data_IF_110377913366
#
_entry.id   IF_110377913366
#
_cell.length_a   1.000
_cell.length_b   1.000
_cell.length_c   1.000
_cell.angle_alpha   90.00
_cell.angle_beta   90.00
_cell.angle_gamma   90.00
#
_symmetry.space_group_name_H-M   'P 1'
#
loop_
_entity.id
_entity.type
_entity.pdbx_description
1 polymer ?
#
# COMPACT_ATOMS: atom_id res chain seq x y z
N UNK A 1 -17.51 -2.67 -3.67
CA UNK A 1 -16.23 -2.22 -3.23
C UNK A 1 -15.17 -3.47 -4.08
N UNK A 2 -14.55 -2.82 -4.87
CA UNK A 2 -13.37 -4.11 -5.23
C UNK A 2 -11.71 -3.44 -4.94
N UNK A 3 -10.96 -4.65 -4.06
CA UNK A 3 -9.89 -4.78 -3.43
C UNK A 3 -8.55 -5.13 -4.38
N UNK A 4 -7.64 -4.30 -4.68
CA UNK A 4 -6.20 -5.16 -5.33
C UNK A 4 -5.22 -4.78 -4.75
N UNK A 5 -4.20 -5.93 -4.39
CA UNK A 5 -2.77 -5.63 -4.11
C UNK A 5 -2.17 -5.60 -4.98
N UNK A 6 -1.19 -4.94 -4.47
CA UNK A 6 0.02 -4.79 -5.55
C UNK A 6 0.92 -5.58 -5.16
N UNK A 7 1.89 -6.01 -6.16
CA UNK A 7 2.87 -6.57 -6.26
C UNK A 7 4.04 -5.56 -5.71
N UNK A 8 4.85 -5.62 -4.34
CA UNK A 8 5.86 -4.78 -3.83
C UNK A 8 7.05 -4.53 -5.23
N UNK A 9 6.62 -2.96 -4.88
CA UNK A 9 7.48 -1.95 -5.73
C UNK A 9 9.24 -1.64 -5.28
N UNK A 10 9.84 -1.98 -5.49
CA UNK A 10 11.14 -1.85 -5.04
C UNK A 10 11.27 0.02 -4.81
N UNK A 11 12.28 0.42 -4.00
CA UNK A 11 12.98 2.03 -3.72
C UNK A 11 14.03 1.99 -4.68
N UNK A 12 13.88 3.11 -5.50
CA UNK A 12 15.66 2.96 -5.87
C UNK A 12 16.10 3.18 -5.01
N UNK A 13 17.67 2.89 -4.87
CA UNK A 13 18.72 2.91 -4.02
C UNK A 13 18.51 3.01 -2.33
N UNK A 14 17.20 1.90 -2.32
CA UNK A 14 17.06 1.84 -0.63
C UNK A 14 17.50 0.02 -0.97
N UNK A 15 18.56 -0.59 0.04
CA UNK A 15 18.63 -1.79 -0.38
C UNK A 15 17.54 -2.63 0.44
N UNK A 16 17.28 -2.94 -0.64
CA UNK A 16 16.05 -4.33 -0.19
C UNK A 16 14.94 -3.98 0.34
N UNK A 17 14.31 -2.95 0.18
CA UNK A 17 13.13 -1.85 0.79
C UNK A 17 12.56 -2.26 -0.34
N UNK A 18 10.73 -2.59 -0.40
CA UNK A 18 9.76 -2.32 -1.14
C UNK A 18 8.65 -2.15 -0.60
N UNK A 19 7.76 -0.94 -1.08
CA UNK A 19 6.18 -0.59 -0.62
C UNK A 19 5.54 -1.75 -1.44
N UNK A 20 4.60 -1.59 -0.57
CA UNK A 20 3.38 -2.17 -1.09
C UNK A 20 2.21 -2.04 -0.81
N UNK A 21 1.75 -1.26 -1.28
CA UNK A 21 0.21 -1.05 -1.56
C UNK A 21 -1.32 -1.66 -2.02
N UNK A 22 -1.99 -1.39 -1.26
CA UNK A 22 -3.62 -1.76 -1.72
C UNK A 22 -4.49 -0.78 -2.14
N UNK A 23 -5.23 -1.26 -3.47
CA UNK A 23 -6.24 -0.01 -3.98
C UNK A 23 -7.54 -0.71 -3.51
N UNK A 24 -8.50 -0.12 -2.99
CA UNK A 24 -9.87 0.10 -2.91
C UNK A 24 -10.66 0.73 -3.89
N UNK A 25 -11.00 0.04 -4.71
CA UNK A 25 -12.28 0.96 -5.83
C UNK A 25 -13.40 1.20 -5.00
N UNK A 26 -14.10 2.17 -4.73
CA UNK A 26 -14.92 2.77 -4.39
C UNK A 26 -15.84 2.89 -5.07
N UNK A 27 -17.40 2.80 -4.95
CA UNK A 27 -18.17 3.31 -6.04
C UNK A 27 -19.28 4.23 -4.93
N UNK A 28 -19.59 5.42 -5.07
CA UNK A 28 -20.30 6.34 -3.99
C UNK A 28 -21.89 5.91 -4.58
N UNK A 29 -22.59 5.65 -3.25
CA UNK A 29 -24.41 5.33 -3.59
C UNK A 29 -24.66 6.50 -4.43
N UNK A 30 -25.56 6.13 -5.32
CA UNK A 30 -26.23 7.60 -6.16
C UNK A 30 -25.09 7.46 -7.29
N UNK A 31 -23.75 7.48 -7.39
CA UNK A 31 -23.00 7.51 -8.27
C UNK A 31 -22.95 6.35 -9.44
N UNK A 32 -22.60 6.65 -10.50
CA UNK A 32 -21.88 6.44 -11.71
C UNK A 32 -20.94 6.16 -11.83
N UNK A 33 -19.68 6.54 -10.86
CA UNK A 33 -18.61 6.71 -11.06
C UNK A 33 -17.73 6.19 -9.73
N UNK A 34 -16.52 5.55 -9.83
CA UNK A 34 -15.65 5.18 -8.58
C UNK A 34 -14.37 5.91 -8.88
N UNK A 35 -14.30 5.70 -7.22
CA UNK A 35 -13.20 6.43 -6.94
C UNK A 35 -11.92 5.38 -6.44
N UNK A 36 -10.80 5.65 -6.55
CA UNK A 36 -9.52 5.35 -5.31
C UNK A 36 -9.34 5.79 -3.90
N UNK A 37 -9.20 4.40 -3.25
CA UNK A 37 -8.53 4.94 -1.60
C UNK A 37 -6.95 3.69 -1.74
N UNK A 38 -6.66 4.44 -1.86
CA UNK A 38 -4.66 3.93 -1.44
C UNK A 38 -3.99 3.77 -0.18
N UNK A 39 -4.16 2.73 0.34
CA UNK A 39 -3.36 2.22 1.30
C UNK A 39 -1.96 1.51 1.27
N UNK A 40 -1.37 1.96 2.19
CA UNK A 40 0.22 0.68 2.42
C UNK A 40 0.16 -0.29 3.36
N UNK A 41 0.73 -1.13 2.83
CA UNK A 41 1.02 -2.24 3.64
C UNK A 41 2.16 -2.48 4.17
N UNK A 42 2.03 -2.69 5.67
CA UNK A 42 3.73 -2.10 6.16
C UNK A 42 3.62 -3.30 6.93
N UNK A 43 5.08 -4.25 7.41
CA UNK A 43 5.34 -5.02 8.22
C UNK A 43 5.72 -4.42 10.00
N UNK A 44 5.19 -4.73 10.47
CA UNK A 44 5.44 -3.71 11.75
C UNK A 44 6.10 -5.02 12.57
N UNK A 45 7.13 -4.79 13.20
CA UNK A 45 8.40 -6.36 13.72
C UNK A 45 7.99 -5.88 15.44
N UNK A 46 6.94 -7.15 15.88
CA UNK A 46 6.87 -7.09 17.40
C UNK A 46 7.66 -7.63 18.09
N UNK A 47 8.75 -7.02 18.78
CA UNK A 47 9.90 -7.93 19.97
C UNK A 47 8.86 -7.43 20.75
N UNK A 48 8.95 -8.76 22.21
CA UNK A 48 8.59 -9.48 23.32
C UNK A 48 9.11 -8.55 24.00
N UNK A 49 8.58 -7.81 25.47
CA UNK A 49 9.34 -6.57 25.89
C UNK A 49 9.10 -6.96 27.56
N UNK A 50 8.60 -8.65 27.26
CA UNK A 50 8.80 -9.50 28.80
C UNK A 50 10.20 -9.99 28.94
N UNK A 51 11.18 -10.53 29.81
CA UNK A 51 11.89 -11.46 29.61
C UNK A 51 11.63 -12.81 29.70
N UNK A 52 11.98 -13.28 28.51
CA UNK A 52 12.32 -14.30 27.34
C UNK A 52 12.95 -15.16 28.29
N UNK A 53 12.36 -16.30 29.29
CA UNK A 53 13.81 -17.45 29.53
C UNK A 53 14.20 -17.85 28.54
N UNK A 54 15.60 -18.51 29.24
CA UNK A 54 16.03 -18.71 27.79
C UNK A 54 15.95 -19.50 26.64
N UNK A 55 14.77 -19.83 26.55
CA UNK A 55 14.05 -21.16 25.54
C UNK A 55 12.81 -20.39 24.41
N UNK A 56 12.66 -19.35 24.20
CA UNK A 56 12.12 -18.62 23.23
C UNK A 56 12.90 -18.72 21.81
N UNK A 57 12.32 -19.71 21.03
CA UNK A 57 12.56 -20.20 19.41
C UNK A 57 13.37 -19.04 19.18
N UNK A 58 14.09 -18.64 18.24
CA UNK A 58 14.61 -17.39 17.39
C UNK A 58 13.35 -17.68 16.14
N UNK A 59 12.39 -18.31 15.63
CA UNK A 59 11.51 -18.28 14.92
C UNK A 59 10.47 -17.96 15.59
N UNK A 60 10.35 -17.50 16.59
CA UNK A 60 8.82 -16.35 17.32
C UNK A 60 8.90 -15.48 16.84
N UNK A 61 8.92 -14.19 15.51
CA UNK A 61 9.35 -13.14 15.23
C UNK A 61 7.37 -13.15 15.17
N UNK A 62 6.70 -12.32 15.64
CA UNK A 62 5.63 -11.82 15.43
C UNK A 62 5.31 -10.67 14.42
N UNK A 63 5.96 -10.89 13.43
CA UNK A 63 5.80 -9.94 12.12
C UNK A 63 4.56 -9.76 11.96
N UNK A 64 3.44 -8.69 11.97
CA UNK A 64 2.28 -8.54 11.63
C UNK A 64 2.07 -7.93 10.49
N UNK A 65 1.70 -7.87 9.69
CA UNK A 65 1.11 -7.29 8.29
C UNK A 65 0.26 -6.06 8.67
N UNK A 66 0.04 -5.05 8.26
CA UNK A 66 -0.65 -3.68 8.85
C UNK A 66 -1.47 -3.05 7.33
N UNK A 67 -2.81 -2.72 7.24
CA UNK A 67 -3.05 -1.78 6.33
C UNK A 67 -2.93 -0.58 7.01
N UNK A 68 -2.71 0.51 6.50
CA UNK A 68 -2.33 1.98 6.74
C UNK A 68 -2.90 2.79 5.92
N UNK A 69 -3.57 3.88 6.10
CA UNK A 69 -4.03 5.22 5.11
C UNK A 69 -2.81 5.70 4.82
N UNK A 70 -2.67 5.76 3.26
CA UNK A 70 -1.58 6.96 2.96
C UNK A 70 -2.25 7.69 2.53
N UNK A 71 -2.08 9.02 2.92
CA UNK A 71 -2.71 10.86 2.96
C UNK A 71 -1.65 11.04 1.30
N UNK A 72 -0.50 10.23 1.99
CA UNK A 72 0.21 11.10 0.08
C UNK A 72 -0.59 11.06 -0.82
N UNK A 73 -0.48 9.51 -0.94
CA UNK A 73 -0.74 8.78 -2.10
C UNK A 73 -2.66 8.73 -2.48
N UNK A 74 -3.30 9.23 -1.68
CA UNK A 74 -4.70 9.22 -1.57
C UNK A 74 -4.86 10.95 -2.27
N UNK A 75 -4.13 11.79 -1.61
CA UNK A 75 -4.25 13.32 -2.34
C UNK A 75 -3.36 13.16 -3.64
N UNK A 76 -2.65 12.11 -4.02
CA UNK A 76 -1.90 12.48 -5.51
C UNK A 76 -3.17 11.67 -6.44
N UNK A 77 -4.04 10.97 -5.38
CA UNK A 77 -5.08 10.04 -6.91
C UNK A 77 -6.57 10.67 -6.01
N UNK A 78 -6.70 11.86 -5.49
CA UNK A 78 -7.78 12.47 -5.32
C UNK A 78 -8.71 12.88 -6.75
N UNK A 79 -8.26 13.11 -7.45
CA UNK A 79 -8.72 13.92 -8.85
C UNK A 79 -8.86 12.45 -9.72
N UNK A 80 -8.92 11.35 -9.66
CA UNK A 80 -8.58 9.89 -10.60
C UNK A 80 -10.00 9.57 -9.57
N UNK A 81 -11.25 9.63 -11.18
CA UNK A 81 -12.58 8.86 -11.33
C UNK A 81 -12.35 8.00 -12.53
N UNK A 82 -13.47 7.09 -12.50
CA UNK A 82 -13.68 6.56 -13.75
C UNK A 82 -15.42 6.00 -14.09
N UNK A 83 -15.78 5.90 -15.27
CA UNK A 83 -16.79 5.04 -15.36
C UNK A 83 -16.62 3.54 -14.93
N UNK A 84 -15.85 2.80 -15.21
CA UNK A 84 -15.22 1.42 -14.48
C UNK A 84 -14.12 1.11 -13.29
N UNK A 85 -14.00 0.24 -12.90
CA UNK A 85 -13.29 -0.02 -11.85
C UNK A 85 -11.83 -0.59 -12.79
N UNK A 86 -11.86 -1.17 -13.58
CA UNK A 86 -10.61 -0.95 -14.21
C UNK A 86 -10.22 0.00 -14.54
N UNK A 87 -10.79 0.73 -15.33
CA UNK A 87 -10.01 2.02 -15.72
C UNK A 87 -9.17 3.08 -14.35
N UNK A 88 -10.48 3.23 -13.62
CA UNK A 88 -9.75 3.69 -12.56
C UNK A 88 -8.45 3.05 -11.88
N UNK A 89 -8.36 1.87 -11.84
CA UNK A 89 -7.12 0.56 -11.28
C UNK A 89 -5.81 1.35 -12.05
N UNK A 90 -5.95 1.44 -13.86
CA UNK A 90 -4.96 1.60 -14.18
C UNK A 90 -4.81 2.87 -14.44
N UNK A 91 -5.32 3.88 -13.90
CA UNK A 91 -4.51 4.99 -13.82
C UNK A 91 -4.50 5.40 -12.11
N UNK A 92 -4.60 4.57 -11.12
CA UNK A 92 -3.75 4.40 -9.77
C UNK A 92 -2.51 3.88 -10.15
N UNK A 93 -2.68 2.79 -10.44
CA UNK A 93 -1.02 1.99 -10.88
C UNK A 93 -0.22 2.84 -11.90
N UNK A 94 -0.50 3.30 -12.82
CA UNK A 94 0.34 4.73 -13.34
C UNK A 94 0.57 5.69 -12.15
N UNK A 95 -0.40 6.45 -11.70
CA UNK A 95 0.32 7.46 -10.90
C UNK A 95 1.36 6.66 -9.69
N UNK A 96 1.27 5.70 -9.14
CA UNK A 96 2.04 4.82 -7.94
C UNK A 96 3.00 4.89 -8.73
N UNK A 97 3.38 4.29 -9.89
CA UNK A 97 4.57 3.69 -10.84
C UNK A 97 5.60 5.36 -11.11
N UNK A 98 4.39 6.20 -11.86
CA UNK A 98 4.83 7.70 -11.84
C UNK A 98 5.93 8.40 -10.57
N UNK A 99 5.14 8.59 -9.43
CA UNK A 99 5.56 8.90 -8.17
C UNK A 99 6.71 8.20 -7.30
N UNK A 100 6.76 6.83 -7.49
CA UNK A 100 7.46 5.87 -7.11
C UNK A 100 9.07 6.00 -7.62
N UNK A 101 8.99 5.85 -9.27
CA UNK A 101 9.76 5.80 -9.70
C UNK A 101 10.76 7.26 -9.90
N UNK A 102 10.04 7.81 -9.87
CA UNK A 102 10.57 9.88 -9.92
C UNK A 102 10.96 10.08 -8.52
N UNK A 103 10.81 9.41 -7.57
CA UNK A 103 11.24 9.92 -6.24
C UNK A 103 12.76 9.12 -6.16
N UNK A 104 13.13 8.53 -6.78
CA UNK A 104 14.91 7.91 -6.97
C UNK A 104 15.88 8.79 -8.13
N UNK A 105 15.04 10.12 -8.54
CA UNK A 105 15.87 10.45 -9.69
C UNK A 105 17.19 11.72 -9.23
N UNK A 106 16.41 12.24 -7.54
CA UNK A 106 17.15 13.40 -6.90
C UNK A 106 18.55 13.49 -6.42
#
# INVERSE_FOLDING_TARGET
>A
MKIYDLAPIGIPGGANESLKFRIEILRCAGSRTFHPRVKRRETYKLEPTFQGGARASKSARWDHEIVVDDEHMDRLCEKISGRTAASVLRQVIRKIEETTLFAGKK
#
